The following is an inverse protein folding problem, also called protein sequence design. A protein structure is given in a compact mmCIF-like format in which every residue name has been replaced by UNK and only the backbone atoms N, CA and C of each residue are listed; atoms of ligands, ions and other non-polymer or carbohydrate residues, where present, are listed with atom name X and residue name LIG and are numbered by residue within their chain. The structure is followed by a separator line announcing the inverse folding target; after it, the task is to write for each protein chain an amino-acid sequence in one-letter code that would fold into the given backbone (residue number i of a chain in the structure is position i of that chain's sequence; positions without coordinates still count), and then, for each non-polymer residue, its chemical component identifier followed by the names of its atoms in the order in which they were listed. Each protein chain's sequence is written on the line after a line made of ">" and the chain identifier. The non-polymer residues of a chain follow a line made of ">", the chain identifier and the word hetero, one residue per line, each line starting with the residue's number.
data_IF_140160647959
#
_entry.id   IF_140160647959
#
_cell.length_a   1.000
_cell.length_b   1.000
_cell.length_c   1.000
_cell.angle_alpha   90.00
_cell.angle_beta   90.00
_cell.angle_gamma   90.00
#
_symmetry.space_group_name_H-M   'P 1'
#
loop_
_entity.id
_entity.type
_entity.pdbx_description
1 polymer ?
#
# COMPACT_ATOMS: atom_id res chain seq x y z
N UNK A 1 22.75 -11.43 6.66
CA UNK A 1 21.81 -10.47 6.46
C UNK A 1 20.04 -11.31 6.34
N UNK A 2 19.35 -10.94 7.79
CA UNK A 2 18.25 -12.34 8.41
C UNK A 2 17.27 -12.47 7.57
N UNK A 3 16.71 -13.38 7.20
CA UNK A 3 15.54 -14.04 6.45
C UNK A 3 14.34 -13.60 7.15
N UNK A 4 13.92 -12.39 6.28
CA UNK A 4 12.65 -11.72 6.66
C UNK A 4 11.55 -12.37 5.35
N UNK A 5 10.31 -13.15 6.19
CA UNK A 5 9.24 -13.60 5.09
C UNK A 5 8.58 -12.33 4.54
N UNK A 6 8.90 -11.42 4.57
CA UNK A 6 8.98 -10.51 3.00
C UNK A 6 9.63 -10.93 1.86
N UNK A 7 10.60 -11.22 2.27
CA UNK A 7 11.42 -11.55 0.46
C UNK A 7 10.83 -12.29 -0.16
N UNK A 8 9.72 -13.38 -0.15
CA UNK A 8 9.13 -14.30 -0.63
C UNK A 8 7.57 -13.48 -1.32
N UNK A 9 7.92 -12.31 -0.67
CA UNK A 9 6.63 -11.77 -1.36
C UNK A 9 7.23 -10.28 -2.33
N UNK A 10 8.58 -10.08 -2.27
CA UNK A 10 9.02 -9.19 -3.05
C UNK A 10 9.38 -9.43 -4.23
N UNK A 11 9.24 -10.41 -4.90
CA UNK A 11 9.29 -11.22 -6.00
C UNK A 11 8.00 -11.32 -6.51
N UNK A 12 7.18 -10.97 -7.30
CA UNK A 12 6.57 -11.74 -8.28
C UNK A 12 6.87 -12.68 -9.36
N UNK A 13 6.53 -13.72 -9.30
CA UNK A 13 7.42 -14.53 -9.66
C UNK A 13 7.01 -14.32 -11.65
N UNK A 14 6.17 -13.64 -12.14
CA UNK A 14 5.59 -13.40 -13.34
C UNK A 14 6.08 -12.30 -13.88
N UNK A 15 6.65 -12.16 -14.74
CA UNK A 15 7.38 -10.82 -15.29
C UNK A 15 6.01 -10.53 -16.34
N UNK A 16 4.78 -10.44 -15.76
CA UNK A 16 3.64 -9.84 -16.44
C UNK A 16 4.10 -8.26 -16.91
N UNK A 17 3.73 -7.61 -17.78
CA UNK A 17 3.50 -6.15 -18.28
C UNK A 17 2.96 -4.97 -17.19
N UNK A 18 2.85 -5.71 -16.29
CA UNK A 18 1.60 -5.04 -14.93
C UNK A 18 2.79 -4.36 -13.99
N UNK A 19 2.67 -3.15 -13.88
CA UNK A 19 3.16 -1.96 -13.56
C UNK A 19 3.79 -2.30 -11.73
N UNK A 20 3.77 -3.58 -11.30
CA UNK A 20 3.91 -3.85 -10.17
C UNK A 20 5.60 -4.06 -9.63
N UNK A 21 6.63 -4.01 -10.54
CA UNK A 21 7.68 -3.98 -10.13
C UNK A 21 8.88 -3.67 -8.98
N UNK A 22 7.80 -2.47 -8.04
CA UNK A 22 8.46 -1.71 -6.99
C UNK A 22 7.53 -2.35 -6.06
N UNK A 23 6.70 -2.74 -6.00
CA UNK A 23 5.57 -2.98 -4.60
C UNK A 23 4.86 -2.22 -4.12
N UNK A 24 4.95 -0.59 -4.57
CA UNK A 24 4.29 0.40 -4.22
C UNK A 24 3.19 1.25 -5.49
N UNK A 25 2.19 0.88 -4.75
CA UNK A 25 0.37 1.17 -4.97
C UNK A 25 1.06 3.03 -5.28
N UNK A 26 0.85 3.53 -6.72
CA UNK A 26 0.90 4.96 -6.82
C UNK A 26 -0.49 5.12 -7.53
N UNK A 27 -1.38 6.60 -7.17
CA UNK A 27 -2.28 6.88 -8.33
C UNK A 27 -1.39 8.35 -8.66
N UNK A 28 -1.74 8.41 -9.78
CA UNK A 28 -1.00 9.75 -10.70
C UNK A 28 -2.53 10.70 -10.88
N UNK A 29 -2.64 11.81 -10.83
CA UNK A 29 -3.20 12.63 -11.20
C UNK A 29 -3.01 14.10 -11.62
N UNK A 30 -2.64 14.65 -12.93
CA UNK A 30 -2.27 15.79 -12.92
C UNK A 30 -0.42 16.08 -12.93
N UNK A 31 0.24 14.62 -13.50
CA UNK A 31 1.50 14.71 -13.24
C UNK A 31 1.75 14.61 -11.72
N UNK A 32 0.98 14.68 -10.58
CA UNK A 32 1.71 14.66 -9.06
C UNK A 32 0.49 13.12 -8.36
N UNK A 33 1.73 12.54 -7.70
CA UNK A 33 0.69 11.08 -7.05
C UNK A 33 -0.89 12.49 -6.20
N UNK A 34 -1.38 11.22 -6.26
CA UNK A 34 -3.04 11.49 -5.12
C UNK A 34 -2.58 11.63 -4.06
N UNK A 35 -3.02 12.15 -2.92
CA UNK A 35 -3.45 11.56 -1.34
C UNK A 35 -4.37 11.21 -1.14
N UNK A 36 -4.40 9.95 -0.80
CA UNK A 36 -5.17 8.68 -0.43
C UNK A 36 -6.20 9.52 0.77
N UNK A 37 -7.56 9.40 1.24
CA UNK A 37 -7.95 10.05 2.23
C UNK A 37 -8.93 8.56 2.35
N UNK A 38 -10.18 8.38 3.31
CA UNK A 38 -10.79 7.62 4.37
C UNK A 38 -11.54 6.88 3.43
N UNK A 39 -11.95 7.22 2.23
CA UNK A 39 -13.00 6.67 1.31
C UNK A 39 -12.10 5.82 0.27
N UNK A 40 -10.50 5.65 0.23
CA UNK A 40 -9.97 5.23 -0.09
C UNK A 40 -9.69 3.39 0.58
N UNK A 41 -9.72 3.40 1.56
CA UNK A 41 -9.55 2.30 2.80
C UNK A 41 -9.98 0.88 1.94
N UNK A 42 -11.33 0.37 1.57
CA UNK A 42 -11.54 -0.64 1.15
C UNK A 42 -10.54 -1.40 -0.26
N UNK A 43 -10.36 0.10 -0.74
CA UNK A 43 -9.37 -0.29 -2.27
C UNK A 43 -7.75 -0.64 -1.82
N UNK A 44 -7.38 0.08 -0.74
CA UNK A 44 -6.11 -0.23 -0.01
C UNK A 44 -5.92 -1.70 0.59
N UNK A 45 -6.84 -1.86 1.27
CA UNK A 45 -6.66 -3.03 2.07
C UNK A 45 -6.89 -4.45 1.50
N UNK A 46 -7.38 -4.27 0.16
CA UNK A 46 -7.73 -5.58 -0.41
C UNK A 46 -5.91 -5.55 -1.79
N UNK A 47 -5.50 -4.56 -1.89
CA UNK A 47 -4.78 -4.69 -2.41
C UNK A 47 -3.42 -5.53 -2.42
N UNK A 48 -2.62 -5.51 -3.86
CA UNK A 48 -1.71 -7.06 -3.15
C UNK A 48 -0.23 -6.12 -2.85
N UNK A 49 0.11 -4.75 -3.18
CA UNK A 49 1.11 -3.94 -3.23
C UNK A 49 1.41 -3.88 -1.60
N UNK A 50 2.75 -4.22 -1.20
CA UNK A 50 3.20 -3.71 -0.26
C UNK A 50 2.77 -2.48 0.93
N UNK A 51 3.21 -1.52 -0.24
CA UNK A 51 3.21 -0.16 0.27
C UNK A 51 2.15 0.70 -0.66
N UNK A 52 1.88 1.90 -0.04
CA UNK A 52 0.89 2.86 -0.92
C UNK A 52 1.67 4.27 -0.74
N UNK A 53 1.57 5.24 -1.75
CA UNK A 53 1.98 6.60 -1.87
C UNK A 53 1.02 7.22 -2.59
N UNK A 54 0.55 8.56 -1.88
CA UNK A 54 0.99 9.79 -0.76
C UNK A 54 -0.11 9.64 -0.01
N UNK A 55 0.15 9.93 1.03
CA UNK A 55 -0.34 10.43 2.46
C UNK A 55 0.07 11.58 2.70
N UNK A 56 -0.77 12.36 3.30
CA UNK A 56 -0.94 13.81 4.08
C UNK A 56 -1.47 13.57 5.33
N UNK A 57 -1.50 13.90 6.53
CA UNK A 57 -2.16 14.11 7.78
C UNK A 57 -3.23 15.14 7.82
N UNK A 58 -3.27 15.88 6.94
CA UNK A 58 -4.62 16.64 7.15
C UNK A 58 -5.55 16.13 6.38
N UNK A 59 -5.48 15.40 5.24
CA UNK A 59 -5.86 14.61 4.36
C UNK A 59 -6.37 13.00 4.49
N UNK A 60 -4.78 12.54 5.39
CA UNK A 60 -5.01 10.78 5.33
C UNK A 60 -5.09 10.79 6.70
N UNK A 61 -5.16 11.45 7.65
CA UNK A 61 -4.86 11.31 9.10
C UNK A 61 -5.82 9.96 9.29
N UNK A 62 -7.17 9.52 9.28
CA UNK A 62 -7.91 9.05 9.82
C UNK A 62 -8.00 7.85 8.85
N UNK A 63 -7.69 8.20 7.43
CA UNK A 63 -7.46 6.71 6.81
C UNK A 63 -6.01 5.85 7.66
N UNK A 64 -4.45 6.69 7.87
CA UNK A 64 -3.72 5.81 8.45
C UNK A 64 -3.83 4.89 9.79
N UNK A 65 -5.06 6.09 10.50
CA UNK A 65 -5.04 5.63 11.87
C UNK A 65 -6.28 4.41 11.64
N UNK A 66 -6.90 3.83 10.51
CA UNK A 66 -7.87 2.86 10.26
C UNK A 66 -6.87 1.69 9.75
N UNK A 67 -6.14 1.58 9.18
CA UNK A 67 -4.89 0.89 8.61
C UNK A 67 -4.14 0.12 9.39
N UNK A 68 -3.63 1.13 10.64
CA UNK A 68 -2.91 0.70 11.64
C UNK A 68 -3.59 0.04 12.64
N UNK A 69 -4.95 -0.14 13.09
CA UNK A 69 -6.01 -0.49 13.20
C UNK A 69 -6.38 -2.10 12.90
N UNK A 70 -6.70 -1.91 11.60
CA UNK A 70 -6.67 -3.62 10.96
C UNK A 70 -5.60 -4.18 10.93
N UNK A 71 -4.09 -4.20 10.85
CA UNK A 71 -2.78 -5.02 10.83
C UNK A 71 -2.86 -5.10 12.01
N UNK A 72 -3.13 -4.78 13.31
CA UNK A 72 -3.54 -5.33 14.57
C UNK A 72 -4.49 -6.54 15.03
N UNK A 73 -5.19 -6.25 14.39
CA UNK A 73 -6.43 -7.36 13.95
C UNK A 73 -5.87 -8.95 13.14
N UNK A 74 -4.99 -8.34 12.19
CA UNK A 74 -4.31 -9.66 11.47
C UNK A 74 -3.41 -10.45 12.19
N UNK A 75 -2.98 -10.25 13.28
CA UNK A 75 -1.76 -10.68 13.79
C UNK A 75 -1.73 -11.39 14.97
N UNK A 76 -3.71 -11.90 15.63
CA UNK A 76 -3.79 -12.12 16.60
C UNK A 76 -4.68 -13.44 16.22
#
# INVERSE_FOLDING_TARGET
>A
VYNSKFLEKVNTPNFDNSCHSNMRYVVWENDTPKYFCDSDYDMLINREELFARKFNVSYSGQLVNKLKNAKKRRNK
#
